data_IF_133359358968
#
_entry.id   IF_133359358968
#
_cell.length_a   1.000
_cell.length_b   1.000
_cell.length_c   1.000
_cell.angle_alpha   90.00
_cell.angle_beta   90.00
_cell.angle_gamma   90.00
#
_symmetry.space_group_name_H-M   'P 1'
#
loop_
_entity.id
_entity.type
_entity.pdbx_description
1 polymer ?
#
# COMPACT_ATOMS: atom_id res chain seq x y z
N UNK A 1 -18.35 -48.43 -5.15
CA UNK A 1 -17.10 -48.87 -4.44
C UNK A 1 -16.48 -47.47 -5.12
N UNK A 2 -15.95 -46.45 -3.95
CA UNK A 2 -14.82 -45.47 -3.92
C UNK A 2 -14.40 -44.73 -5.41
N UNK A 3 -15.64 -43.23 -5.44
CA UNK A 3 -15.32 -42.19 -6.02
C UNK A 3 -13.94 -41.79 -5.44
N UNK A 4 -12.58 -42.07 -6.08
CA UNK A 4 -11.34 -41.41 -5.48
C UNK A 4 -11.57 -40.05 -6.31
N UNK A 5 -11.66 -39.45 -5.13
CA UNK A 5 -10.84 -38.14 -4.52
C UNK A 5 -10.03 -37.58 -5.62
N UNK A 6 -10.42 -36.97 -6.88
CA UNK A 6 -9.90 -36.65 -7.85
C UNK A 6 -10.31 -34.61 -7.29
N UNK A 7 -10.20 -34.43 -6.32
CA UNK A 7 -10.39 -33.15 -5.68
C UNK A 7 -8.96 -32.90 -5.05
N UNK A 8 -7.98 -33.13 -5.50
CA UNK A 8 -6.11 -33.02 -5.29
C UNK A 8 -5.69 -32.53 -6.50
N UNK A 9 -6.33 -31.47 -7.49
CA UNK A 9 -5.49 -31.24 -8.50
C UNK A 9 -6.14 -29.78 -9.17
N UNK A 10 -6.02 -28.17 -8.26
CA UNK A 10 -6.52 -27.50 -8.71
C UNK A 10 -6.08 -26.50 -7.67
N UNK A 11 -5.52 -26.73 -6.07
CA UNK A 11 -4.62 -25.73 -5.80
C UNK A 11 -3.19 -26.68 -6.29
N UNK A 12 -3.10 -25.87 -7.55
CA UNK A 12 -1.76 -25.55 -8.01
C UNK A 12 -1.40 -24.50 -7.18
N UNK A 13 -0.88 -24.71 -6.73
CA UNK A 13 0.42 -23.85 -5.47
C UNK A 13 0.90 -22.89 -7.02
N UNK A 14 0.44 -22.07 -7.69
CA UNK A 14 0.81 -21.50 -7.96
C UNK A 14 2.32 -20.86 -7.09
N UNK A 15 3.66 -21.75 -7.05
CA UNK A 15 5.05 -21.01 -6.83
C UNK A 15 5.05 -20.14 -7.68
N UNK A 16 4.23 -19.38 -7.27
CA UNK A 16 4.69 -17.83 -7.65
C UNK A 16 6.33 -17.91 -7.53
N UNK A 17 7.11 -17.74 -8.97
CA UNK A 17 8.26 -17.04 -8.37
C UNK A 17 8.07 -16.09 -7.43
N UNK A 18 8.11 -15.40 -6.19
CA UNK A 18 7.88 -14.45 -5.36
C UNK A 18 9.06 -14.15 -5.73
N UNK A 19 9.45 -12.89 -6.38
CA UNK A 19 10.61 -12.20 -6.64
C UNK A 19 10.24 -11.02 -5.39
N UNK A 20 11.68 -10.83 -4.94
CA UNK A 20 11.82 -9.41 -4.45
C UNK A 20 11.76 -8.12 -5.07
N UNK A 21 10.17 -7.80 -4.77
CA UNK A 21 10.05 -6.53 -5.64
C UNK A 21 10.53 -5.13 -4.53
N UNK A 22 11.29 -4.26 -4.85
CA UNK A 22 11.80 -3.01 -4.40
C UNK A 22 10.76 -2.18 -4.09
N UNK A 23 10.99 -1.80 -2.75
CA UNK A 23 10.14 -1.00 -1.93
C UNK A 23 8.74 -1.30 -1.64
N UNK A 24 8.53 -2.52 -2.50
CA UNK A 24 7.07 -3.67 -1.84
C UNK A 24 7.19 -4.69 -1.24
N UNK A 25 8.11 -5.58 -1.10
CA UNK A 25 8.40 -6.82 -0.19
C UNK A 25 8.42 -8.11 -1.14
N UNK A 26 8.18 -9.47 -0.63
CA UNK A 26 8.19 -10.95 -1.38
C UNK A 26 6.73 -11.33 -1.34
N UNK A 27 6.58 -11.48 -2.42
CA UNK A 27 4.71 -12.49 -2.53
C UNK A 27 4.01 -11.43 -1.66
N UNK A 28 3.01 -12.07 -1.01
CA UNK A 28 2.24 -11.76 0.32
C UNK A 28 2.91 -11.15 1.57
N UNK A 29 4.25 -10.49 1.82
CA UNK A 29 4.68 -10.18 2.78
C UNK A 29 5.00 -8.85 2.17
N UNK A 30 4.20 -7.72 2.46
CA UNK A 30 4.35 -6.55 1.76
C UNK A 30 4.65 -5.42 3.07
N UNK A 31 5.34 -4.47 2.59
CA UNK A 31 5.17 -3.16 3.30
C UNK A 31 3.89 -2.57 3.40
N UNK A 32 3.38 -1.90 4.55
CA UNK A 32 2.23 -1.62 4.70
C UNK A 32 1.10 -2.29 5.02
N UNK A 33 1.23 -3.71 5.36
CA UNK A 33 0.62 -4.91 6.28
C UNK A 33 0.91 -4.90 7.56
N UNK A 34 -0.31 -5.10 8.35
CA UNK A 34 -0.58 -5.19 9.80
C UNK A 34 0.18 -6.18 9.76
N UNK A 35 0.55 -6.74 11.27
CA UNK A 35 1.70 -7.76 11.68
C UNK A 35 0.68 -9.09 11.86
N UNK A 36 -0.62 -8.73 12.13
CA UNK A 36 -1.94 -9.86 12.00
C UNK A 36 -2.12 -10.79 10.43
N UNK A 37 -1.82 -9.75 9.46
CA UNK A 37 -1.86 -10.28 8.42
C UNK A 37 -0.20 -11.01 7.95
N UNK A 38 0.74 -10.55 8.46
CA UNK A 38 1.95 -11.61 8.50
C UNK A 38 2.16 -13.02 8.99
N UNK A 39 1.18 -12.70 10.12
CA UNK A 39 1.25 -14.21 10.83
C UNK A 39 0.31 -15.20 10.06
N UNK A 40 -0.64 -14.78 9.40
CA UNK A 40 -1.47 -15.44 8.60
C UNK A 40 -0.67 -15.92 7.15
N UNK A 41 0.21 -14.61 6.81
CA UNK A 41 1.15 -15.49 5.89
C UNK A 41 1.87 -16.02 5.97
N UNK A 42 2.47 -16.12 6.93
CA UNK A 42 4.34 -16.65 7.52
C UNK A 42 3.73 -18.04 8.94
N UNK A 43 2.91 -17.40 9.16
CA UNK A 43 2.66 -18.17 10.33
C UNK A 43 3.24 -17.93 11.64
N UNK A 44 2.74 -18.97 12.92
CA UNK A 44 3.18 -18.40 14.15
C UNK A 44 4.51 -19.16 14.29
N UNK A 45 5.37 -19.83 13.64
CA UNK A 45 6.67 -20.00 13.84
C UNK A 45 7.79 -18.67 13.55
N UNK A 46 7.70 -17.82 14.61
CA UNK A 46 8.73 -16.98 14.76
C UNK A 46 9.10 -16.19 16.11
N UNK A 47 10.04 -15.83 16.51
CA UNK A 47 10.62 -14.96 17.16
C UNK A 47 10.78 -13.66 17.56
N UNK A 48 9.81 -13.13 18.30
CA UNK A 48 9.87 -11.85 18.51
C UNK A 48 10.54 -11.03 19.34
N UNK A 49 11.19 -10.19 19.01
CA UNK A 49 12.29 -9.21 19.27
C UNK A 49 11.26 -7.39 19.53
N UNK A 50 11.96 -7.18 21.07
CA UNK A 50 11.11 -5.88 21.34
C UNK A 50 12.52 -4.44 21.09
N UNK A 51 12.59 -3.67 20.61
CA UNK A 51 13.13 -2.57 20.72
C UNK A 51 12.72 -1.42 21.64
N UNK A 52 12.65 -1.45 22.60
CA UNK A 52 12.42 -0.42 24.00
C UNK A 52 12.56 1.28 23.08
N UNK A 53 13.62 1.42 22.73
CA UNK A 53 13.86 2.72 22.62
C UNK A 53 13.08 3.81 21.78
N UNK A 54 12.53 2.57 20.84
CA UNK A 54 11.55 3.03 19.45
C UNK A 54 10.36 2.81 19.75
N UNK A 55 10.01 2.04 20.67
CA UNK A 55 8.18 1.01 20.64
C UNK A 55 8.23 0.23 19.16
N UNK A 56 9.28 -0.18 19.04
CA UNK A 56 9.44 -0.62 17.80
C UNK A 56 9.44 -2.50 18.22
N UNK A 57 8.86 -3.69 17.08
CA UNK A 57 9.25 -4.63 17.12
C UNK A 57 9.76 -5.47 16.24
N UNK A 58 10.26 -6.39 15.73
CA UNK A 58 10.18 -7.61 14.81
C UNK A 58 10.14 -8.92 15.16
N UNK A 59 9.38 -9.18 13.77
CA UNK A 59 9.51 -10.93 13.83
C UNK A 59 10.57 -12.00 13.08
N UNK A 60 11.26 -12.39 13.64
CA UNK A 60 12.63 -13.45 13.18
C UNK A 60 11.78 -14.68 12.52
N UNK A 61 11.64 -14.58 11.39
CA UNK A 61 11.25 -16.04 10.74
C UNK A 61 12.66 -17.07 10.12
N UNK A 62 13.14 -17.59 11.25
CA UNK A 62 14.37 -18.28 11.04
C UNK A 62 14.19 -18.98 9.82
N UNK A 63 13.57 -20.03 10.08
CA UNK A 63 13.24 -20.94 8.87
C UNK A 63 12.54 -20.11 7.34
N UNK A 64 12.63 -19.10 7.29
CA UNK A 64 12.13 -18.68 6.03
C UNK A 64 13.14 -17.81 5.42
N UNK A 65 14.00 -17.44 6.61
CA UNK A 65 15.02 -16.30 6.61
C UNK A 65 14.63 -14.91 6.14
N UNK A 66 13.19 -14.57 6.85
CA UNK A 66 12.68 -13.35 7.08
C UNK A 66 12.91 -13.40 8.40
N UNK A 67 13.53 -11.42 8.01
CA UNK A 67 12.94 -10.98 9.37
C UNK A 67 11.56 -9.51 8.95
N UNK A 68 10.98 -9.68 9.91
CA UNK A 68 9.50 -8.31 9.56
C UNK A 68 9.68 -7.82 10.58
N UNK A 69 9.81 -6.19 10.19
CA UNK A 69 10.04 -5.23 11.22
C UNK A 69 8.97 -4.31 11.52
N UNK A 70 7.94 -3.80 12.28
CA UNK A 70 6.83 -2.92 12.43
C UNK A 70 7.19 -1.47 13.35
N UNK A 71 6.51 -0.89 13.12
CA UNK A 71 6.30 0.42 13.56
C UNK A 71 5.70 0.38 14.98
N UNK A 72 5.15 1.31 15.49
CA UNK A 72 4.56 1.76 16.70
C UNK A 72 3.36 0.81 16.79
N UNK A 73 2.51 1.81 14.99
CA UNK A 73 1.15 0.98 14.72
C UNK A 73 1.31 -0.17 14.73
N UNK A 74 1.95 -1.06 14.73
CA UNK A 74 2.17 -2.67 14.40
C UNK A 74 1.84 -2.73 12.86
N UNK A 75 2.46 -1.90 12.00
CA UNK A 75 2.65 -1.90 10.22
C UNK A 75 4.05 -1.90 9.83
N UNK A 76 4.25 -3.23 9.57
CA UNK A 76 5.31 -3.33 7.66
C UNK A 76 6.14 -2.53 7.70
N UNK A 77 7.21 -1.80 8.67
CA UNK A 77 8.01 -1.04 7.76
C UNK A 77 9.16 -0.93 7.09
N UNK A 78 9.96 -2.66 6.89
CA UNK A 78 10.86 -2.91 7.05
C UNK A 78 10.73 -4.28 6.94
N UNK A 79 11.30 -4.84 5.87
CA UNK A 79 11.31 -6.07 5.84
C UNK A 79 12.86 -6.77 5.10
N UNK A 80 13.55 -7.95 5.70
CA UNK A 80 15.20 -8.05 5.93
C UNK A 80 14.99 -9.61 5.38
N UNK A 81 15.82 -9.66 4.28
CA UNK A 81 16.04 -10.97 3.65
C UNK A 81 17.52 -11.43 4.27
N UNK A 82 17.99 -12.75 4.45
CA UNK A 82 18.92 -13.18 4.97
C UNK A 82 19.70 -14.01 2.98
N UNK A 83 20.50 -13.49 2.75
CA UNK A 83 21.16 -14.15 1.57
C UNK A 83 20.93 -15.39 1.15
N UNK A 84 20.98 -16.13 1.99
CA UNK A 84 20.39 -17.72 2.46
C UNK A 84 19.35 -17.76 1.71
N UNK A 85 18.08 -16.99 1.27
CA UNK A 85 16.98 -17.10 0.72
C UNK A 85 16.93 -17.86 -0.92
N UNK A 86 18.28 -18.02 -1.56
CA UNK A 86 17.87 -18.10 -2.79
C UNK A 86 16.89 -17.25 -3.64
N UNK A 87 16.71 -16.33 -4.23
CA UNK A 87 15.88 -15.57 -4.88
C UNK A 87 16.52 -14.60 -5.66
N UNK A 88 15.15 -14.39 -6.52
CA UNK A 88 15.71 -12.94 -7.48
C UNK A 88 14.89 -11.67 -6.93
N UNK A 89 15.34 -10.73 -7.18
CA UNK A 89 14.65 -9.25 -7.05
C UNK A 89 14.28 -9.31 -8.78
N UNK A 90 13.04 -8.43 -8.31
CA UNK A 90 12.21 -7.89 -9.72
C UNK A 90 13.03 -7.13 -11.12
N UNK A 91 14.62 -6.50 -10.46
CA UNK A 91 16.11 -6.63 -11.61
C UNK A 91 16.27 -7.43 -11.78
N UNK A 92 16.51 -9.01 -11.62
CA UNK A 92 17.35 -10.01 -11.75
C UNK A 92 18.20 -10.41 -10.78
N UNK A 93 18.35 -9.73 -9.97
CA UNK A 93 19.59 -9.79 -9.28
C UNK A 93 19.25 -11.42 -7.94
N UNK A 94 20.06 -12.35 -8.54
CA UNK A 94 20.25 -13.72 -7.78
C UNK A 94 20.49 -13.16 -6.68
N UNK A 95 19.79 -13.87 -5.12
CA UNK A 95 20.11 -13.12 -3.98
C UNK A 95 20.14 -14.60 -3.29
N UNK A 96 21.66 -14.94 -2.75
CA UNK A 96 22.38 -16.06 -2.58
C UNK A 96 23.99 -15.43 -2.05
N UNK A 97 24.24 -16.51 -0.73
CA UNK A 97 25.08 -16.67 -0.52
C UNK A 97 26.53 -16.08 -1.30
N UNK A 98 28.08 -15.12 -1.08
CA UNK A 98 28.76 -14.78 -1.36
C UNK A 98 29.03 -13.55 -2.87
N UNK A 99 27.17 -13.17 -2.92
CA UNK A 99 27.29 -11.88 -3.24
C UNK A 99 27.77 -10.93 -3.29
N UNK A 100 28.74 -9.98 -4.18
CA UNK A 100 29.38 -9.20 -4.34
C UNK A 100 28.83 -7.83 -4.14
N UNK A 101 29.73 -6.71 -3.77
CA UNK A 101 29.18 -4.84 -4.08
C UNK A 101 29.42 -5.18 -5.74
N UNK A 102 30.58 -5.49 -6.42
CA UNK A 102 30.04 -5.23 -8.05
C UNK A 102 28.89 -6.40 -8.57
N UNK A 103 28.21 -7.25 -8.24
CA UNK A 103 27.14 -7.73 -8.74
C UNK A 103 26.18 -6.84 -8.23
N UNK A 104 26.03 -6.54 -7.31
CA UNK A 104 24.58 -5.28 -6.97
C UNK A 104 24.65 -3.88 -7.95
N UNK A 105 25.79 -3.67 -8.17
CA UNK A 105 26.19 -2.58 -9.26
C UNK A 105 26.00 -2.95 -10.86
N UNK A 106 25.89 -4.11 -11.27
CA UNK A 106 25.87 -4.85 -12.26
C UNK A 106 24.45 -4.38 -12.79
N UNK A 107 23.93 -4.69 -11.80
CA UNK A 107 21.95 -4.81 -11.98
C UNK A 107 21.49 -3.51 -11.96
N UNK A 108 22.07 -3.12 -10.31
CA UNK A 108 20.92 -1.61 -10.21
C UNK A 108 21.80 -0.25 -10.53
N UNK A 109 23.14 -0.29 -11.03
CA UNK A 109 24.21 0.97 -11.28
C UNK A 109 25.02 1.49 -9.91
N UNK A 110 25.98 2.09 -9.78
CA UNK A 110 26.45 2.89 -9.09
C UNK A 110 26.15 3.67 -8.16
N UNK A 111 25.08 4.71 -8.74
CA UNK A 111 24.79 5.88 -8.04
C UNK A 111 24.16 5.36 -6.74
N UNK A 112 24.40 4.64 -6.28
CA UNK A 112 24.14 3.88 -4.69
C UNK A 112 24.26 5.21 -3.69
N UNK A 113 23.78 5.51 -2.69
CA UNK A 113 23.96 6.20 -1.18
C UNK A 113 24.10 5.46 -0.55
N UNK A 114 24.92 5.72 0.75
CA UNK A 114 25.22 4.75 1.56
C UNK A 114 24.52 5.79 3.22
N UNK A 115 24.11 4.67 4.24
CA UNK A 115 24.67 5.15 5.88
C UNK A 115 25.54 5.74 6.31
N UNK A 116 25.87 6.49 6.54
CA UNK A 116 27.63 6.99 7.11
C UNK A 116 28.21 6.44 7.65
N UNK A 117 29.56 5.37 7.17
CA UNK A 117 30.07 4.70 7.63
C UNK A 117 29.96 3.56 7.85
N UNK A 118 28.48 2.54 7.47
CA UNK A 118 27.94 1.35 6.87
C UNK A 118 28.48 0.55 6.07
N UNK A 119 29.10 1.04 4.86
CA UNK A 119 29.22 0.48 3.57
C UNK A 119 27.69 -0.04 2.84
N UNK A 120 27.04 -0.14 3.17
CA UNK A 120 25.84 -0.38 2.04
C UNK A 120 25.41 0.38 1.37
N UNK A 121 24.17 0.02 0.22
CA UNK A 121 24.22 0.36 -1.08
C UNK A 121 22.56 0.15 -0.58
N UNK A 122 22.06 2.06 -0.67
CA UNK A 122 20.89 2.28 -0.94
C UNK A 122 20.46 2.48 -2.28
N UNK A 123 19.10 2.45 -2.52
CA UNK A 123 18.89 2.67 -3.78
C UNK A 123 17.45 3.42 -3.75
N UNK A 124 17.34 4.47 -4.43
CA UNK A 124 15.72 5.28 -4.16
C UNK A 124 14.81 4.45 -4.67
N UNK A 125 14.57 3.15 -5.08
CA UNK A 125 13.43 2.52 -5.33
C UNK A 125 12.73 1.05 -3.99
N UNK A 126 13.49 1.51 -2.90
CA UNK A 126 13.26 0.95 -1.71
C UNK A 126 13.51 -0.15 -1.16
N UNK A 127 14.90 -0.47 -1.39
CA UNK A 127 16.29 -1.65 -1.55
C UNK A 127 17.27 -1.44 -1.51
N UNK A 128 17.70 -1.61 0.09
CA UNK A 128 19.00 -1.67 0.71
C UNK A 128 19.87 -3.07 0.42
N UNK A 129 21.49 -2.90 0.30
CA UNK A 129 21.93 -3.99 0.49
C UNK A 129 23.13 -4.07 1.58
N UNK A 130 23.09 -4.65 2.37
CA UNK A 130 24.00 -4.56 3.43
C UNK A 130 24.77 -5.24 3.37
N UNK A 131 26.32 -4.83 3.40
CA UNK A 131 27.85 -5.57 3.26
C UNK A 131 28.56 -5.26 4.25
N UNK A 132 29.56 -6.34 4.01
CA UNK A 132 30.88 -6.57 5.22
C UNK A 132 31.65 -7.15 4.27
N UNK A 133 33.09 -6.93 4.35
CA UNK A 133 33.83 -6.66 3.46
C UNK A 133 33.78 -7.10 2.00
N UNK A 134 33.12 -6.22 1.38
CA UNK A 134 32.52 -6.17 0.05
C UNK A 134 31.66 -7.26 -0.16
N UNK A 135 31.17 -8.28 0.28
CA UNK A 135 30.56 -9.28 0.68
C UNK A 135 29.07 -8.51 1.10
N UNK A 136 27.80 -8.87 0.09
CA UNK A 136 26.75 -9.13 1.06
C UNK A 136 25.51 -9.82 1.69
N UNK A 137 25.25 -9.45 3.15
CA UNK A 137 25.34 -10.88 4.13
C UNK A 137 23.64 -10.39 4.46
N UNK A 138 22.72 -9.51 3.77
CA UNK A 138 21.37 -9.88 3.79
C UNK A 138 20.92 -7.54 2.83
N UNK A 139 19.61 -8.04 2.40
CA UNK A 139 19.12 -6.99 1.61
C UNK A 139 17.75 -6.59 2.30
N UNK A 140 17.79 -5.39 2.31
CA UNK A 140 16.48 -4.81 3.09
C UNK A 140 15.46 -4.55 2.20
N UNK A 141 13.88 -4.12 2.30
CA UNK A 141 13.19 -3.50 1.52
C UNK A 141 12.46 -2.96 2.63
N UNK A 142 12.55 -1.46 2.54
CA UNK A 142 11.94 -0.42 3.94
C UNK A 142 11.41 0.87 3.06
N UNK A 143 10.37 1.83 3.93
CA UNK A 143 9.65 2.43 3.30
C UNK A 143 10.39 3.72 3.19
N UNK A 144 11.79 4.04 4.17
CA UNK A 144 12.42 5.35 3.77
C UNK A 144 13.08 5.62 2.46
N UNK A 145 13.49 4.28 1.53
CA UNK A 145 13.66 4.54 0.19
C UNK A 145 13.11 4.56 -0.80
N UNK A 146 11.60 4.57 -0.63
CA UNK A 146 10.83 5.17 -1.74
C UNK A 146 10.11 6.46 -1.94
N UNK A 147 11.81 6.75 -3.08
CA UNK A 147 11.56 8.15 -3.66
C UNK A 147 9.85 9.17 -4.25
N UNK A 148 9.56 8.03 -4.32
CA UNK A 148 7.96 8.25 -4.91
C UNK A 148 7.00 8.19 -4.35
N UNK A 149 7.16 7.22 -3.39
CA UNK A 149 5.85 7.45 -1.87
C UNK A 149 4.87 6.69 -3.07
N UNK A 150 5.11 5.33 -3.41
CA UNK A 150 4.18 4.43 -4.32
C UNK A 150 3.21 3.65 -2.90
N UNK A 151 2.51 4.16 -2.48
CA UNK A 151 1.78 3.26 -1.86
C UNK A 151 0.56 2.31 -2.26
N UNK A 152 0.93 1.97 -3.71
CA UNK A 152 -0.25 1.25 -4.37
C UNK A 152 -0.77 -0.27 -3.31
N UNK A 153 0.26 -0.65 -2.41
CA UNK A 153 0.07 -2.17 -2.26
C UNK A 153 0.36 -1.86 -0.83
N UNK A 154 0.29 -0.58 0.00
CA UNK A 154 0.04 -0.91 1.29
C UNK A 154 -1.20 -0.71 1.69
N UNK A 155 -1.56 -1.51 2.57
CA UNK A 155 -2.87 -1.45 3.55
C UNK A 155 -3.57 -1.05 4.47
N UNK A 156 -2.01 -0.25 5.29
CA UNK A 156 -2.07 1.06 6.04
C UNK A 156 -1.10 2.13 5.60
N UNK A 157 -1.56 3.34 5.77
CA UNK A 157 -0.25 4.27 5.89
C UNK A 157 -0.63 5.48 7.30
N UNK A 158 0.39 5.71 7.99
CA UNK A 158 0.05 6.16 9.26
C UNK A 158 -0.63 5.43 10.38
N UNK A 159 -0.85 4.17 10.49
CA UNK A 159 -1.54 3.45 11.49
C UNK A 159 -3.18 2.86 10.27
N UNK A 160 -3.31 4.21 9.87
CA UNK A 160 -5.05 4.49 8.79
C UNK A 160 -5.19 3.23 7.73
N UNK A 161 -6.01 2.42 7.78
CA UNK A 161 -6.42 1.22 7.16
C UNK A 161 -7.06 2.16 5.52
N UNK A 162 -6.25 2.06 4.54
CA UNK A 162 -6.82 2.78 3.41
C UNK A 162 -7.75 1.68 2.46
N UNK A 163 -8.98 2.16 2.30
CA UNK A 163 -9.83 1.07 1.35
C UNK A 163 -9.73 0.90 0.09
N UNK A 164 -9.75 -0.22 -0.41
CA UNK A 164 -9.01 -0.47 -1.97
C UNK A 164 -10.18 -0.18 -3.10
N UNK A 165 -11.35 0.34 -2.52
CA UNK A 165 -12.74 0.30 -3.78
C UNK A 165 -13.69 1.60 -2.86
N UNK A 166 -14.57 1.60 -3.12
CA UNK A 166 -15.92 2.44 -2.81
C UNK A 166 -16.30 1.70 -2.04
N UNK A 167 -16.91 0.34 -2.03
CA UNK A 167 -17.41 -0.54 -1.35
C UNK A 167 -16.29 -0.21 0.26
N UNK A 168 -15.34 -0.53 0.26
CA UNK A 168 -14.46 -0.73 1.62
C UNK A 168 -14.56 0.87 2.20
N UNK A 169 -14.51 2.14 1.30
CA UNK A 169 -14.98 3.20 1.62
C UNK A 169 -16.28 3.42 2.73
N UNK A 170 -17.16 3.17 1.89
CA UNK A 170 -18.95 3.28 2.48
C UNK A 170 -18.80 2.17 3.61
N UNK A 171 -18.07 1.58 3.64
CA UNK A 171 -18.19 0.88 5.03
C UNK A 171 -16.92 1.23 6.12
N UNK A 172 -15.92 1.76 5.54
CA UNK A 172 -15.09 2.35 6.72
C UNK A 172 -16.05 4.09 6.91
N UNK A 173 -16.81 4.34 6.58
CA UNK A 173 -17.39 5.99 7.35
C UNK A 173 -18.43 5.15 7.78
N UNK A 174 -18.92 4.06 7.40
CA UNK A 174 -20.24 3.69 8.16
C UNK A 174 -19.74 3.14 9.93
N UNK A 175 -18.63 2.65 9.68
CA UNK A 175 -18.04 2.29 11.23
C UNK A 175 -17.67 3.57 11.82
N UNK A 176 -17.69 4.13 11.03
CA UNK A 176 -17.04 5.77 12.00
C UNK A 176 -17.86 7.01 12.42
N UNK A 177 -19.08 6.96 12.00
CA UNK A 177 -19.93 7.80 11.90
C UNK A 177 -20.94 7.05 13.08
N UNK A 178 -21.23 7.85 13.86
CA UNK A 178 -22.45 7.57 14.94
C UNK A 178 -23.73 7.29 14.50
N UNK A 179 -24.53 6.30 15.21
CA UNK A 179 -25.87 6.89 14.50
C UNK A 179 -26.94 8.22 14.66
N UNK A 180 -26.13 9.15 15.42
CA UNK A 180 -27.13 10.33 15.81
C UNK A 180 -26.06 10.90 14.24
N UNK A 181 -24.94 10.88 14.12
CA UNK A 181 -24.71 11.47 12.61
C UNK A 181 -25.43 10.98 11.34
N UNK A 182 -25.52 9.84 11.33
CA UNK A 182 -26.19 9.44 10.47
C UNK A 182 -27.25 10.13 10.19
N UNK A 183 -28.25 9.72 11.39
CA UNK A 183 -29.55 10.53 11.50
C UNK A 183 -29.37 12.42 11.14
N UNK A 184 -28.83 12.68 11.37
CA UNK A 184 -28.63 14.68 11.09
C UNK A 184 -28.26 14.42 9.55
N UNK A 185 -27.22 13.50 8.81
CA UNK A 185 -26.99 13.42 7.63
C UNK A 185 -28.06 12.89 6.70
N UNK A 186 -28.85 12.50 7.18
CA UNK A 186 -30.50 12.06 6.73
C UNK A 186 -31.05 12.96 6.47
N UNK A 187 -31.30 14.27 7.50
CA UNK A 187 -32.08 15.21 7.66
C UNK A 187 -31.57 16.06 6.27
N UNK A 188 -30.11 16.54 6.04
CA UNK A 188 -29.89 17.11 4.97
C UNK A 188 -30.27 16.47 3.53
N UNK A 189 -30.41 17.24 2.35
CA UNK A 189 -30.36 17.19 1.40
C UNK A 189 -28.93 16.71 0.54
N UNK A 190 -29.08 15.80 -0.24
CA UNK A 190 -27.31 15.26 -1.28
C UNK A 190 -26.56 16.86 -1.23
N UNK A 191 -26.54 17.68 -2.09
CA UNK A 191 -26.22 19.17 -1.95
C UNK A 191 -25.86 19.36 -0.69
N UNK A 192 -26.85 19.68 0.51
CA UNK A 192 -26.28 20.34 1.73
C UNK A 192 -25.15 19.43 2.41
N UNK A 193 -25.67 18.09 2.43
CA UNK A 193 -24.46 17.46 3.16
C UNK A 193 -22.90 17.21 2.65
N UNK A 194 -22.90 17.10 1.25
CA UNK A 194 -21.81 17.51 0.21
C UNK A 194 -20.94 18.07 0.83
N UNK A 195 -21.95 19.25 0.71
CA UNK A 195 -21.52 21.00 0.83
C UNK A 195 -20.70 21.11 1.84
N UNK A 196 -21.55 20.97 2.88
CA UNK A 196 -21.13 21.29 4.73
C UNK A 196 -19.72 19.95 5.17
N UNK A 197 -20.28 18.84 4.18
CA UNK A 197 -19.09 17.83 4.64
C UNK A 197 -17.82 18.13 3.66
N UNK A 198 -17.79 18.71 2.61
CA UNK A 198 -16.18 19.35 2.38
C UNK A 198 -15.23 19.51 2.67
N UNK A 199 -15.41 20.31 3.77
CA UNK A 199 -13.95 20.67 4.46
C UNK A 199 -13.78 19.94 5.75
N UNK A 200 -14.70 19.45 6.34
CA UNK A 200 -14.85 18.63 7.44
C UNK A 200 -14.33 17.06 7.31
N UNK A 201 -15.39 16.22 7.01
CA UNK A 201 -15.06 15.03 6.76
C UNK A 201 -14.81 15.00 4.99
N UNK A 202 -14.56 15.73 4.21
CA UNK A 202 -13.96 15.42 3.21
C UNK A 202 -12.60 15.47 3.04
N UNK A 203 -12.11 16.80 3.89
CA UNK A 203 -10.80 16.69 4.85
C UNK A 203 -10.14 15.80 4.86
N UNK A 204 -10.86 15.00 5.94
CA UNK A 204 -10.00 13.94 6.56
C UNK A 204 -10.42 12.41 5.96
N UNK A 205 -11.50 12.34 5.18
CA UNK A 205 -10.44 11.33 4.08
C UNK A 205 -9.85 11.38 3.09
N UNK A 206 -9.57 12.99 2.54
CA UNK A 206 -8.21 13.11 1.74
C UNK A 206 -6.82 12.91 2.73
N UNK A 207 -6.74 13.26 3.27
CA UNK A 207 -6.07 13.46 4.41
C UNK A 207 -5.26 12.06 4.75
N UNK A 208 -6.31 11.33 5.54
CA UNK A 208 -6.19 10.14 6.35
C UNK A 208 -6.12 8.53 4.90
N UNK A 209 -7.07 8.67 4.11
CA UNK A 209 -6.49 7.51 3.09
C UNK A 209 -5.61 7.83 1.65
N UNK A 210 -4.89 8.76 2.51
CA UNK A 210 -3.71 8.85 1.34
C UNK A 210 -4.12 9.58 -0.19
N UNK A 211 -5.21 10.39 -0.29
CA UNK A 211 -5.96 10.89 -1.47
C UNK A 211 -4.91 11.71 -2.20
N UNK A 212 -3.92 12.35 -1.46
CA UNK A 212 -2.68 12.99 -2.03
C UNK A 212 -1.53 12.10 -2.43
N UNK A 213 -1.93 11.09 -1.68
CA UNK A 213 -0.22 10.18 -2.14
C UNK A 213 -0.72 9.10 -3.36
N UNK A 214 0.12 8.73 -3.82
CA UNK A 214 -0.08 6.87 -4.55
C UNK A 214 -0.68 5.87 -4.03
N UNK A 215 -1.89 6.26 -3.15
CA UNK A 215 -2.75 5.28 -2.23
C UNK A 215 -3.08 3.96 -3.18
N UNK A 216 -3.21 3.01 -2.45
CA UNK A 216 -4.44 2.09 -3.35
C UNK A 216 -5.68 2.58 -3.82
N UNK A 217 -6.17 3.61 -2.72
CA UNK A 217 -7.49 3.87 -3.55
C UNK A 217 -7.41 4.79 -4.61
N UNK A 218 -6.38 5.74 -4.71
CA UNK A 218 -6.04 6.29 -5.95
C UNK A 218 -5.70 5.85 -7.12
N UNK A 219 -5.51 4.79 -6.78
CA UNK A 219 -5.58 3.96 -8.06
C UNK A 219 -6.40 3.13 -8.77
N UNK A 220 -7.18 3.40 -7.72
CA UNK A 220 -9.34 2.40 -7.87
C UNK A 220 -9.93 3.79 -8.38
N UNK A 221 -9.64 4.92 -8.20
CA UNK A 221 -9.70 6.01 -8.93
C UNK A 221 -9.75 6.80 -10.27
N UNK A 222 -8.07 6.69 -10.48
CA UNK A 222 -7.72 6.77 -11.79
C UNK A 222 -7.78 5.83 -12.64
N UNK A 223 -8.04 4.15 -12.07
CA UNK A 223 -8.56 4.05 -13.44
C UNK A 223 -10.16 3.76 -13.50
N UNK A 224 -11.07 4.91 -13.33
CA UNK A 224 -12.13 5.37 -13.58
C UNK A 224 -11.78 7.01 -14.14
N UNK A 225 -10.58 6.68 -14.64
CA UNK A 225 -10.42 8.65 -14.64
C UNK A 225 -10.67 9.53 -13.97
N UNK A 226 -10.68 9.64 -12.53
CA UNK A 226 -10.66 10.49 -11.51
C UNK A 226 -9.58 10.54 -10.70
N UNK A 227 -8.76 11.74 -11.29
CA UNK A 227 -7.43 12.19 -10.66
C UNK A 227 -7.44 13.28 -9.72
N UNK A 228 -8.41 13.87 -9.10
CA UNK A 228 -8.47 15.19 -8.01
C UNK A 228 -8.87 13.98 -7.38
N UNK A 229 -8.05 14.90 -6.01
CA UNK A 229 -8.80 14.08 -4.67
C UNK A 229 -10.08 14.99 -4.10
N UNK A 230 -10.17 15.71 -4.46
CA UNK A 230 -11.41 16.40 -4.13
C UNK A 230 -12.69 15.87 -4.45
N UNK A 231 -12.34 15.36 -6.00
CA UNK A 231 -13.65 14.71 -6.98
C UNK A 231 -13.32 12.98 -6.43
N UNK A 232 -12.63 12.55 -5.76
CA UNK A 232 -12.75 11.10 -5.61
C UNK A 232 -13.38 10.92 -3.94
N UNK A 233 -13.31 12.24 -3.02
CA UNK A 233 -13.87 12.61 -1.64
C UNK A 233 -15.19 13.35 -2.18
N UNK A 234 -15.88 14.12 -3.10
CA UNK A 234 -16.72 14.10 -3.54
C UNK A 234 -17.25 12.69 -3.87
N UNK A 235 -17.03 11.85 -4.46
CA UNK A 235 -17.57 10.54 -5.47
C UNK A 235 -18.30 10.05 -3.69
N UNK A 236 -16.78 9.74 -3.01
CA UNK A 236 -17.10 8.91 -1.90
C UNK A 236 -18.31 9.50 -0.74
N UNK A 237 -18.20 10.68 -0.37
CA UNK A 237 -19.57 11.39 0.05
C UNK A 237 -21.05 11.38 -0.47
N UNK A 238 -21.23 11.52 -1.62
CA UNK A 238 -22.35 11.47 -2.57
C UNK A 238 -22.57 9.76 -2.53
N UNK A 239 -22.04 9.03 -2.86
CA UNK A 239 -22.19 7.56 -2.74
C UNK A 239 -22.54 7.45 -1.14
N UNK A 240 -22.00 7.34 0.03
CA UNK A 240 -22.07 7.22 1.58
C UNK A 240 -23.66 8.23 1.72
N UNK A 241 -23.98 9.00 1.13
CA UNK A 241 -25.33 9.94 1.41
C UNK A 241 -26.32 8.97 0.72
N UNK A 242 -25.97 8.48 -0.89
CA UNK A 242 -27.15 7.85 -1.73
C UNK A 242 -27.29 6.27 -0.67
N UNK A 243 -25.84 5.23 -0.27
CA UNK A 243 -26.07 4.37 0.50
C UNK A 243 -26.72 4.45 1.86
N UNK A 244 -26.63 5.70 2.73
CA UNK A 244 -27.17 6.00 3.45
C UNK A 244 -29.32 6.25 4.03
N UNK A 245 -29.52 6.46 2.46
CA UNK A 245 -30.51 6.82 2.05
C UNK A 245 -31.30 5.66 0.98
N UNK A 246 -30.77 4.70 0.64
CA UNK A 246 -31.33 3.43 0.63
C UNK A 246 -31.24 3.39 -1.49
N UNK A 247 -30.91 5.05 -1.88
CA UNK A 247 -30.91 4.90 -3.24
C UNK A 247 -29.60 4.75 -3.88
N UNK A 248 -29.98 4.33 -5.70
CA UNK A 248 -28.86 3.88 -6.39
C UNK A 248 -27.88 5.25 -6.21
N UNK A 249 -26.48 4.21 -5.96
CA UNK A 249 -25.40 4.89 -5.82
C UNK A 249 -24.87 5.71 -7.42
N UNK A 250 -25.70 5.16 -8.37
CA UNK A 250 -25.23 6.09 -9.21
C UNK A 250 -23.76 6.26 -9.93
N UNK A 251 -22.71 5.55 -9.90
CA UNK A 251 -21.31 6.03 -9.71
C UNK A 251 -20.86 6.13 -11.34
N UNK A 252 -21.55 5.35 -12.08
CA UNK A 252 -21.12 6.20 -13.70
C UNK A 252 -21.68 7.34 -14.22
N UNK A 253 -22.99 7.76 -13.49
CA UNK A 253 -23.48 9.00 -13.32
C UNK A 253 -22.37 10.12 -12.86
N UNK A 254 -21.98 9.60 -11.66
CA UNK A 254 -21.12 10.88 -10.95
C UNK A 254 -19.38 11.19 -11.37
N UNK A 255 -19.26 9.83 -11.86
CA UNK A 255 -17.82 9.99 -12.66
C UNK A 255 -17.77 10.76 -14.31
N UNK A 256 -18.66 10.25 -14.98
CA UNK A 256 -19.20 10.91 -16.23
C UNK A 256 -19.24 13.01 -15.81
N UNK A 257 -19.99 13.06 -14.80
CA UNK A 257 -20.13 14.64 -14.32
C UNK A 257 -18.33 15.43 -13.87
N UNK A 258 -18.04 14.44 -13.60
CA UNK A 258 -16.68 15.39 -13.09
C UNK A 258 -15.75 15.50 -14.27
N UNK A 259 -16.00 13.81 -15.00
CA UNK A 259 -14.99 14.25 -16.14
C UNK A 259 -15.36 15.42 -17.01
N UNK A 260 -16.93 15.38 -17.45
CA UNK A 260 -17.50 16.60 -18.36
C UNK A 260 -16.87 17.90 -17.83
N UNK A 261 -16.73 18.21 -16.13
CA UNK A 261 -16.13 19.18 -15.75
C UNK A 261 -15.13 19.66 -15.85
N UNK A 262 -13.93 18.79 -15.76
CA UNK A 262 -12.55 18.77 -15.93
C UNK A 262 -12.19 19.30 -17.92
N UNK A 263 -12.98 18.64 -18.61
CA UNK A 263 -12.62 18.81 -20.13
C UNK A 263 -13.48 20.43 -20.34
N UNK A 264 -14.57 20.66 -19.59
CA UNK A 264 -14.93 22.04 -20.13
C UNK A 264 -13.88 23.10 -19.69
N UNK A 265 -13.04 22.75 -18.21
CA UNK A 265 -12.16 23.54 -17.64
C UNK A 265 -10.89 23.65 -18.45
N UNK A 266 -10.59 22.81 -19.09
CA UNK A 266 -9.23 22.38 -19.92
C UNK A 266 -9.87 23.15 -21.26
N UNK A 267 -10.92 23.46 -22.17
CA UNK A 267 -11.09 23.97 -23.29
C UNK A 267 -11.28 25.55 -22.74
N UNK A 268 -11.24 26.17 -21.72
CA UNK A 268 -12.21 27.57 -20.89
C UNK A 268 -10.41 27.92 -21.28
N UNK A 269 -9.45 27.35 -20.44
CA UNK A 269 -7.99 27.60 -20.11
C UNK A 269 -7.32 27.51 -21.50
N UNK A 270 -7.56 26.83 -21.86
CA UNK A 270 -6.68 26.98 -23.60
C UNK A 270 -7.46 27.72 -24.22
N UNK A 271 -8.73 28.46 -24.68
CA UNK A 271 -9.39 29.94 -25.27
C UNK A 271 -8.80 31.13 -24.18
N UNK A 272 -8.69 30.95 -23.13
CA UNK A 272 -7.78 32.11 -22.47
C UNK A 272 -6.55 32.28 -22.14
N UNK A 273 -5.43 31.37 -23.13
CA UNK A 273 -4.22 31.71 -23.53
C UNK A 273 -4.24 31.46 -25.12
N UNK A 274 -4.91 32.43 -25.63
CA UNK A 274 -5.41 31.82 -27.24
C UNK A 274 -5.49 33.90 -27.03
#
# INVERSE_FOLDING_TARGET
MKIKLLILLLFSLKIYSQTIEEGKGYGLVLLGSKYNTIIKILGNDYTKHEVKEYDEFYFDYIKKEIIVNFDSDSIVNEITFKTSINKKTKKGLLIKNGITILDVEKVYGDDWWTTKGSGDLGYDCGIRFHAKDSIITKVIIEESDLKDKDYSFYEYIEGVYIPKNLDECLSEIDKKLSEKDKKEICEMNEKEFIGSSHFGLGIGLRNSWGLWKKSRLVIHFNNMGIFHPDDMSGIILASYYRKLKGKKISLKKQVKYYKNYWEKMKIKKENEQK
#
